data_IF_039117320985
#
_entry.id   IF_039117320985
#
_cell.length_a   1.000
_cell.length_b   1.000
_cell.length_c   1.000
_cell.angle_alpha   90.00
_cell.angle_beta   90.00
_cell.angle_gamma   90.00
#
_symmetry.space_group_name_H-M   'P 1'
#
loop_
_entity.id
_entity.type
_entity.pdbx_description
1 polymer ?
#
# COMPACT_ATOMS: atom_id res chain seq x y z
N UNK A 1 -17.84 -3.50 23.99
CA UNK A 1 -19.14 -3.45 22.94
C UNK A 1 -18.36 -2.77 21.54
N UNK A 2 -17.66 -3.27 21.17
CA UNK A 2 -17.36 -4.27 19.86
C UNK A 2 -18.73 -3.98 18.89
N UNK A 3 -17.81 -2.27 18.08
CA UNK A 3 -18.19 -1.83 16.75
C UNK A 3 -17.73 -2.31 16.18
N UNK A 4 -18.05 -3.89 15.66
CA UNK A 4 -17.85 -4.38 14.25
C UNK A 4 -18.51 -3.79 13.08
N UNK A 5 -17.96 -2.77 12.36
CA UNK A 5 -18.30 -1.92 10.79
C UNK A 5 -18.30 -3.37 9.97
N UNK A 6 -19.75 -3.33 9.64
CA UNK A 6 -19.58 -4.15 8.42
C UNK A 6 -19.13 -3.75 7.26
N UNK A 7 -18.29 -4.97 7.24
CA UNK A 7 -17.93 -5.18 5.58
C UNK A 7 -18.85 -4.93 4.12
N UNK A 8 -20.35 -5.35 4.26
CA UNK A 8 -20.87 -5.20 3.70
C UNK A 8 -21.35 -3.53 2.93
N UNK A 9 -21.05 -2.58 3.23
CA UNK A 9 -21.70 -1.50 2.83
C UNK A 9 -20.19 -0.89 1.81
N UNK A 10 -18.89 -1.48 1.75
CA UNK A 10 -18.09 -1.16 0.88
C UNK A 10 -18.54 -1.77 -0.59
N UNK A 11 -18.91 -3.02 -0.15
CA UNK A 11 -19.41 -4.13 -1.66
C UNK A 11 -20.59 -3.34 -2.18
N UNK A 12 -21.54 -2.72 -1.87
CA UNK A 12 -22.58 -2.24 -2.43
C UNK A 12 -22.65 -0.87 -3.22
N UNK A 13 -21.29 -0.15 -2.57
CA UNK A 13 -20.85 1.03 -3.94
C UNK A 13 -20.09 0.78 -4.91
N UNK A 14 -19.48 -0.66 -4.79
CA UNK A 14 -18.82 -1.22 -5.92
C UNK A 14 -20.00 -1.99 -6.88
N UNK A 15 -20.97 -2.22 -7.10
CA UNK A 15 -22.38 -2.66 -7.57
C UNK A 15 -22.87 -1.44 -7.91
N UNK A 16 -22.54 -0.29 -7.70
CA UNK A 16 -23.34 1.24 -7.75
C UNK A 16 -23.03 1.45 -8.81
N UNK A 17 -21.60 1.51 -8.97
CA UNK A 17 -20.69 2.27 -10.18
C UNK A 17 -20.41 1.04 -11.40
N UNK A 18 -20.54 -0.51 -11.09
CA UNK A 18 -20.86 -1.19 -12.53
C UNK A 18 -22.35 -0.68 -13.07
N UNK A 19 -23.03 -0.69 -12.26
CA UNK A 19 -24.65 -0.32 -12.89
C UNK A 19 -24.73 1.33 -13.56
N UNK A 20 -23.71 2.38 -13.19
CA UNK A 20 -23.68 3.56 -13.54
C UNK A 20 -22.96 3.18 -15.21
N UNK A 21 -22.07 2.44 -14.80
CA UNK A 21 -21.15 2.26 -16.39
C UNK A 21 -22.24 1.69 -17.62
N UNK A 22 -23.27 0.73 -17.30
CA UNK A 22 -24.31 0.09 -17.80
C UNK A 22 -25.19 1.39 -18.81
N UNK A 23 -25.83 1.99 -17.34
CA UNK A 23 -26.68 2.93 -17.98
C UNK A 23 -26.44 4.38 -18.74
N UNK A 24 -24.74 4.18 -18.78
CA UNK A 24 -24.22 5.33 -19.95
C UNK A 24 -24.52 4.84 -21.20
N UNK A 25 -24.73 3.40 -21.67
CA UNK A 25 -24.49 2.81 -22.63
C UNK A 25 -26.06 2.82 -23.67
N UNK A 26 -27.12 3.28 -23.06
CA UNK A 26 -28.49 2.99 -22.79
C UNK A 26 -29.08 4.37 -23.88
N UNK A 27 -28.55 5.71 -24.04
CA UNK A 27 -28.95 6.81 -24.48
C UNK A 27 -28.51 6.91 -26.24
N UNK A 28 -28.32 5.61 -27.00
CA UNK A 28 -28.13 5.54 -27.83
C UNK A 28 -29.22 4.16 -28.66
N UNK A 29 -30.46 3.66 -28.57
CA UNK A 29 -31.46 3.51 -28.86
C UNK A 29 -32.71 4.21 -29.19
N UNK A 30 -32.63 5.37 -29.26
CA UNK A 30 -33.73 6.02 -30.19
C UNK A 30 -33.96 5.61 -31.97
N UNK A 31 -34.10 4.11 -32.78
CA UNK A 31 -34.54 3.84 -33.86
C UNK A 31 -34.44 2.89 -34.08
N UNK A 32 -35.21 2.10 -34.71
CA UNK A 32 -35.59 0.40 -35.23
C UNK A 32 -35.01 -0.51 -34.82
N UNK A 33 -36.19 -1.44 -33.97
CA UNK A 33 -36.80 -2.24 -34.49
C UNK A 33 -35.69 -3.32 -35.35
N UNK A 34 -35.25 -4.36 -34.87
CA UNK A 34 -35.15 -5.62 -35.19
C UNK A 34 -34.78 -6.68 -33.92
N UNK A 35 -35.36 -7.47 -33.81
CA UNK A 35 -35.26 -8.44 -32.44
C UNK A 35 -33.96 -9.29 -33.36
N UNK A 36 -32.77 -9.58 -33.00
CA UNK A 36 -32.15 -10.66 -33.21
C UNK A 36 -31.95 -11.31 -31.82
N UNK A 37 -32.36 -12.87 -31.78
CA UNK A 37 -31.93 -13.68 -30.74
C UNK A 37 -30.39 -13.14 -30.24
N UNK A 38 -29.94 -12.71 -29.40
CA UNK A 38 -28.46 -12.83 -28.53
C UNK A 38 -28.27 -14.25 -27.84
N UNK A 39 -28.02 -14.98 -28.42
CA UNK A 39 -27.99 -16.29 -27.61
C UNK A 39 -25.96 -15.74 -26.87
N UNK A 40 -26.24 -16.50 -25.56
CA UNK A 40 -24.81 -16.49 -24.83
C UNK A 40 -23.82 -16.44 -25.74
N UNK A 41 -24.01 -17.48 -26.54
CA UNK A 41 -22.68 -18.19 -27.59
C UNK A 41 -21.98 -16.52 -28.28
N UNK A 42 -22.89 -15.65 -29.46
CA UNK A 42 -22.95 -14.82 -29.93
C UNK A 42 -22.09 -13.77 -28.89
N UNK A 43 -22.68 -13.21 -27.62
CA UNK A 43 -21.63 -12.85 -26.90
C UNK A 43 -20.41 -12.90 -26.87
N UNK A 44 -20.53 -14.09 -26.16
CA UNK A 44 -19.22 -15.06 -25.94
C UNK A 44 -17.71 -14.89 -26.96
N UNK A 45 -18.74 -15.19 -28.62
CA UNK A 45 -17.96 -14.85 -29.83
C UNK A 45 -17.10 -13.52 -29.76
N UNK A 46 -17.93 -12.27 -29.16
CA UNK A 46 -17.85 -11.10 -28.68
C UNK A 46 -16.64 -10.44 -28.00
N UNK A 47 -17.10 -10.93 -27.14
CA UNK A 47 -15.83 -11.12 -25.98
C UNK A 47 -14.62 -11.78 -25.93
N UNK A 48 -14.77 -13.10 -26.79
CA UNK A 48 -13.64 -13.70 -26.87
C UNK A 48 -12.06 -13.81 -27.41
N UNK A 49 -11.83 -12.37 -26.94
CA UNK A 49 -10.45 -11.63 -27.24
C UNK A 49 -9.46 -10.79 -25.91
N UNK A 50 -10.53 -11.06 -24.68
CA UNK A 50 -9.82 -10.53 -23.42
C UNK A 50 -8.71 -11.55 -22.96
N UNK A 51 -7.55 -11.95 -23.60
CA UNK A 51 -6.62 -12.56 -23.08
C UNK A 51 -6.63 -12.37 -21.53
N UNK A 52 -5.96 -12.87 -20.68
CA UNK A 52 -6.02 -12.55 -19.66
C UNK A 52 -4.73 -11.73 -19.17
N UNK A 53 -4.21 -11.63 -20.13
CA UNK A 53 -3.45 -9.73 -20.44
C UNK A 53 -3.89 -8.90 -19.88
N UNK A 54 -5.20 -8.45 -20.89
CA UNK A 54 -6.08 -7.51 -20.41
C UNK A 54 -6.76 -7.32 -19.23
N UNK A 55 -7.27 -8.60 -18.62
CA UNK A 55 -7.63 -8.71 -16.92
C UNK A 55 -6.43 -8.07 -16.01
N UNK A 56 -5.16 -8.91 -16.49
CA UNK A 56 -3.88 -8.73 -15.53
C UNK A 56 -3.68 -6.71 -15.91
N UNK A 57 -3.55 -6.13 -17.19
CA UNK A 57 -3.57 -4.86 -17.60
C UNK A 57 -4.57 -4.28 -16.44
N UNK A 58 -5.96 -4.53 -16.76
CA UNK A 58 -6.63 -3.88 -15.90
C UNK A 58 -6.61 -3.63 -14.33
N UNK A 59 -5.93 -5.19 -13.58
CA UNK A 59 -5.35 -5.05 -12.48
C UNK A 59 -4.27 -4.36 -12.15
N UNK A 60 -3.50 -3.85 -12.91
CA UNK A 60 -2.11 -2.86 -12.80
C UNK A 60 -2.74 -1.66 -12.98
N UNK A 61 -3.79 -0.93 -13.86
CA UNK A 61 -4.59 -0.05 -13.64
C UNK A 61 -5.03 0.20 -12.24
N UNK A 62 -5.77 -0.25 -11.16
CA UNK A 62 -6.61 -0.19 -10.01
C UNK A 62 -5.96 0.74 -9.20
N UNK A 63 -4.87 0.80 -8.91
CA UNK A 63 -4.26 1.77 -8.15
C UNK A 63 -3.64 3.20 -8.66
N UNK A 64 -3.86 4.06 -8.18
CA UNK A 64 -3.46 5.26 -7.99
C UNK A 64 -1.65 5.70 -7.82
N UNK A 65 -0.83 6.50 -8.48
CA UNK A 65 0.36 5.97 -8.94
C UNK A 65 1.04 6.64 -7.51
N UNK A 66 0.40 7.21 -6.15
CA UNK A 66 1.15 6.78 -4.89
C UNK A 66 0.71 5.74 -4.13
N UNK A 67 -0.10 4.78 -4.43
CA UNK A 67 -0.19 3.95 -3.75
C UNK A 67 0.51 2.96 -4.30
N UNK A 68 0.65 2.92 -5.83
CA UNK A 68 1.85 1.98 -6.35
C UNK A 68 3.33 2.47 -5.54
N UNK A 69 3.49 3.59 -5.64
CA UNK A 69 4.96 4.04 -5.13
C UNK A 69 5.03 3.59 -3.43
N UNK A 70 3.97 3.80 -3.08
CA UNK A 70 4.15 3.46 -1.12
C UNK A 70 4.43 2.03 -0.87
N UNK A 71 3.29 1.32 -1.93
CA UNK A 71 3.29 -0.35 -1.53
C UNK A 71 4.71 -0.67 -2.18
N UNK A 72 5.31 -0.33 -3.20
CA UNK A 72 6.78 -0.35 -3.58
C UNK A 72 7.77 -0.30 -2.28
N UNK A 73 7.89 0.93 -1.79
CA UNK A 73 8.58 1.35 -0.78
C UNK A 73 8.55 0.86 0.12
N UNK A 74 7.41 0.85 0.90
CA UNK A 74 7.25 -0.06 2.07
C UNK A 74 7.34 -1.57 1.88
N UNK A 75 7.39 -2.51 0.77
CA UNK A 75 8.20 -3.77 0.46
C UNK A 75 9.07 -4.01 0.63
N UNK A 76 10.03 -3.26 -0.46
CA UNK A 76 11.24 -2.76 -0.24
C UNK A 76 11.90 -2.81 0.57
N UNK A 77 11.33 -1.47 1.72
CA UNK A 77 12.09 -1.25 3.04
C UNK A 77 12.18 -2.35 4.04
N UNK A 78 11.14 -2.93 3.88
CA UNK A 78 11.21 -4.50 5.10
C UNK A 78 11.57 -5.59 4.77
N UNK A 79 11.70 -5.73 3.92
CA UNK A 79 12.63 -6.74 2.67
C UNK A 79 13.93 -6.34 2.87
N UNK A 80 14.72 -5.26 2.78
CA UNK A 80 16.13 -4.55 3.00
C UNK A 80 16.30 -4.88 4.86
N UNK A 81 15.08 -3.99 5.60
CA UNK A 81 15.46 -4.31 6.87
C UNK A 81 15.60 -5.68 7.60
N UNK A 82 15.17 -6.45 7.02
CA UNK A 82 14.59 -8.44 7.11
C UNK A 82 16.16 -9.09 7.25
N UNK A 83 16.55 -8.49 5.91
CA UNK A 83 17.96 -9.11 5.41
C UNK A 83 18.99 -8.43 5.07
N UNK A 84 19.20 -7.32 5.32
CA UNK A 84 20.70 -6.57 5.67
C UNK A 84 20.12 -5.19 5.70
N UNK A 85 19.98 -4.71 7.37
CA UNK A 85 19.35 -3.54 7.90
C UNK A 85 20.56 -1.96 7.61
N UNK A 86 21.65 -2.88 7.19
CA UNK A 86 22.93 -1.65 6.15
C UNK A 86 22.56 -1.01 5.40
N UNK A 87 21.96 -1.74 4.46
CA UNK A 87 21.32 -1.39 3.25
C UNK A 87 20.74 0.17 3.23
N UNK A 88 19.52 0.12 4.21
CA UNK A 88 18.39 0.84 4.55
C UNK A 88 19.02 2.38 4.19
N UNK A 89 20.55 2.62 4.08
CA UNK A 89 21.26 3.70 4.58
C UNK A 89 20.78 4.53 2.71
N UNK A 90 20.47 3.65 2.18
CA UNK A 90 19.94 4.19 0.79
C UNK A 90 18.80 5.03 0.43
N UNK A 91 18.01 4.93 1.48
CA UNK A 91 16.68 5.13 1.29
C UNK A 91 16.79 6.55 2.02
N UNK A 92 17.47 7.37 2.86
CA UNK A 92 17.63 7.99 3.79
C UNK A 92 18.79 8.86 3.03
N UNK A 93 18.34 10.42 3.46
CA UNK A 93 19.34 11.72 3.07
C UNK A 93 19.88 12.45 4.04
N UNK A 94 20.77 13.05 4.02
CA UNK A 94 21.00 13.87 5.64
C UNK A 94 20.22 14.91 6.02
N UNK A 95 19.04 15.11 5.13
CA UNK A 95 17.78 15.65 5.46
C UNK A 95 16.49 14.78 6.51
N UNK A 96 16.96 13.88 6.03
CA UNK A 96 15.96 12.97 6.70
C UNK A 96 15.53 12.24 8.57
N UNK A 97 14.80 12.29 9.24
CA UNK A 97 14.43 12.32 10.57
C UNK A 97 13.40 10.98 10.70
N UNK A 98 14.38 10.64 11.53
CA UNK A 98 13.66 9.39 12.01
C UNK A 98 13.40 9.76 13.14
N UNK A 99 12.31 8.95 14.00
CA UNK A 99 11.67 8.72 15.62
C UNK A 99 11.43 7.60 15.91
N UNK A 100 11.79 6.84 16.55
CA UNK A 100 12.29 5.25 17.36
C UNK A 100 11.75 5.45 18.70
N UNK A 101 10.50 4.60 19.12
CA UNK A 101 10.45 4.83 20.40
C UNK A 101 9.93 5.84 21.01
N UNK A 102 9.79 6.83 20.34
CA UNK A 102 9.44 8.45 20.91
C UNK A 102 10.80 9.58 20.87
N UNK A 103 11.95 8.74 20.42
CA UNK A 103 13.14 9.05 20.35
C UNK A 103 13.71 9.75 18.77
N UNK A 104 13.70 11.09 18.52
CA UNK A 104 14.41 11.39 17.51
C UNK A 104 16.07 11.30 17.23
N UNK A 105 16.02 11.09 16.29
CA UNK A 105 16.84 10.94 15.38
C UNK A 105 17.30 11.62 13.50
N UNK A 106 18.13 12.79 13.82
CA UNK A 106 18.04 13.60 12.49
C UNK A 106 19.09 13.19 11.58
N UNK A 107 19.03 13.35 10.32
CA UNK A 107 20.23 12.65 9.50
C UNK A 107 20.70 11.07 8.84
N UNK A 108 20.69 11.20 7.97
CA UNK A 108 21.25 9.68 7.52
C UNK A 108 22.19 8.65 8.69
N UNK A 109 23.31 9.60 8.84
CA UNK A 109 24.49 9.17 9.67
C UNK A 109 23.60 8.53 11.46
N UNK A 110 22.79 9.15 12.16
CA UNK A 110 22.35 8.97 12.94
C UNK A 110 21.18 8.04 13.37
N UNK A 111 20.49 8.26 12.06
CA UNK A 111 19.35 7.02 11.70
C UNK A 111 19.94 5.84 11.53
N UNK A 112 21.27 5.69 10.70
CA UNK A 112 22.03 4.06 10.02
C UNK A 112 22.96 3.81 11.72
N UNK A 113 23.37 4.49 12.58
CA UNK A 113 24.28 4.23 14.03
C UNK A 113 22.73 3.93 14.47
N UNK A 114 21.41 4.31 15.14
CA UNK A 114 20.46 4.08 15.53
C UNK A 114 20.14 2.22 15.09
N UNK A 115 19.82 2.28 13.86
CA UNK A 115 19.07 0.71 13.13
C UNK A 115 20.40 -0.31 13.55
N UNK A 116 22.28 0.22 13.37
CA UNK A 116 23.07 -0.96 13.41
C UNK A 116 22.76 -1.10 15.02
N UNK A 117 22.22 -0.06 16.11
CA UNK A 117 22.00 -0.55 17.65
C UNK A 117 21.19 -1.46 18.15
N UNK A 118 20.43 -1.34 17.29
CA UNK A 118 19.27 -2.45 17.67
C UNK A 118 19.89 -4.07 17.90
N UNK A 119 19.45 -4.35 19.39
CA UNK A 119 19.87 -4.97 20.57
C UNK A 119 19.45 -6.62 19.49
N UNK A 120 19.23 -6.87 18.37
CA UNK A 120 18.73 -8.33 17.21
C UNK A 120 19.29 -8.89 16.54
N UNK A 121 19.40 -9.93 16.51
CA UNK A 121 20.39 -10.78 15.33
C UNK A 121 19.31 -11.14 14.15
N UNK A 122 18.01 -11.61 14.51
CA UNK A 122 17.17 -11.53 12.98
C UNK A 122 15.61 -10.86 13.71
N UNK A 123 15.28 -10.13 12.58
CA UNK A 123 13.86 -9.49 12.72
C UNK A 123 13.01 -10.41 11.48
N UNK A 124 11.90 -10.47 11.91
CA UNK A 124 10.71 -10.74 10.29
C UNK A 124 9.93 -9.69 10.81
N UNK A 125 9.47 -8.75 9.17
CA UNK A 125 8.29 -7.85 9.38
C UNK A 125 7.43 -8.70 8.67
N UNK A 126 5.65 -8.48 9.35
CA UNK A 126 4.48 -9.20 8.78
C UNK A 126 3.59 -7.73 8.73
N UNK A 127 3.62 -6.99 7.41
CA UNK A 127 2.17 -6.60 6.97
C UNK A 127 0.99 -6.80 7.37
N UNK A 128 -0.05 -5.96 7.85
CA UNK A 128 -0.85 -6.47 8.01
C UNK A 128 -1.96 -5.31 7.44
N UNK A 129 -1.84 -4.02 7.26
CA UNK A 129 -2.42 -3.38 6.83
C UNK A 129 -1.16 -2.28 6.44
N UNK A 130 -1.48 -1.17 4.83
CA UNK A 130 -0.52 -0.23 4.78
C UNK A 130 -1.71 0.47 4.20
N UNK A 131 -2.18 1.87 4.29
CA UNK A 131 -2.25 3.02 3.71
C UNK A 131 -1.65 4.01 3.36
N UNK A 132 -1.83 4.46 2.06
CA UNK A 132 -1.01 5.50 0.99
C UNK A 132 -1.57 6.84 0.75
N UNK A 133 -1.17 7.89 1.27
CA UNK A 133 -2.31 9.29 0.25
C UNK A 133 -1.33 10.00 -0.35
N UNK A 134 -1.71 10.81 -1.19
CA UNK A 134 -0.65 12.18 -1.88
C UNK A 134 -0.44 13.20 -0.58
N UNK A 135 0.75 13.41 -0.76
CA UNK A 135 0.79 14.61 -0.16
C UNK A 135 1.29 15.78 -0.11
N UNK A 136 1.62 16.99 0.37
CA UNK A 136 2.05 18.42 -0.23
C UNK A 136 3.66 18.19 -1.21
N UNK A 137 3.61 18.95 -1.99
CA UNK A 137 5.25 18.86 -2.89
C UNK A 137 5.04 17.72 -3.68
N UNK A 138 3.97 16.53 -3.72
CA UNK A 138 4.79 15.67 -4.76
C UNK A 138 5.17 14.24 -3.79
N UNK A 139 4.91 14.62 -2.63
CA UNK A 139 5.26 13.60 -1.37
C UNK A 139 4.06 12.51 -1.42
N UNK A 140 4.67 11.59 -0.83
CA UNK A 140 3.45 10.36 -0.46
C UNK A 140 3.39 9.69 1.28
N UNK A 141 2.87 9.80 1.93
CA UNK A 141 2.19 9.69 2.99
C UNK A 141 2.21 8.06 2.70
N UNK A 142 2.79 7.27 3.77
CA UNK A 142 2.57 5.72 4.45
C UNK A 142 2.50 5.43 5.12
N UNK A 143 1.38 5.18 5.98
CA UNK A 143 1.13 4.45 7.27
C UNK A 143 1.16 2.79 7.04
N UNK A 144 1.58 2.08 7.89
CA UNK A 144 1.93 0.80 7.89
C UNK A 144 1.50 0.23 9.66
N UNK A 145 0.45 -0.52 9.04
CA UNK A 145 0.53 -1.76 10.64
C UNK A 145 0.92 -3.21 10.46
N UNK A 146 1.99 -3.51 11.12
CA UNK A 146 1.94 -5.02 11.13
C UNK A 146 2.57 -5.28 12.48
N UNK A 147 2.72 -6.94 12.31
CA UNK A 147 3.54 -7.47 13.44
C UNK A 147 4.99 -8.02 13.10
N UNK A 148 5.89 -7.67 14.18
CA UNK A 148 7.55 -8.50 14.08
C UNK A 148 7.48 -9.66 14.55
N UNK A 149 8.62 -10.28 14.99
CA UNK A 149 9.23 -11.35 15.51
C UNK A 149 10.58 -10.97 15.33
N UNK A 150 11.17 -10.78 16.33
CA UNK A 150 12.90 -10.55 17.07
C UNK A 150 13.39 -11.77 17.67
N UNK A 151 14.31 -12.46 17.31
CA UNK A 151 14.83 -13.31 17.57
C UNK A 151 13.91 -14.84 18.18
N UNK A 152 13.93 -14.86 19.32
CA UNK A 152 13.09 -15.48 20.01
C UNK A 152 11.74 -15.30 20.85
N UNK A 153 12.07 -13.68 20.96
CA UNK A 153 10.66 -12.60 21.60
C UNK A 153 9.40 -12.99 21.19
N UNK A 154 8.44 -13.02 22.04
CA UNK A 154 6.67 -13.01 21.50
C UNK A 154 6.54 -12.24 20.14
N UNK A 155 6.00 -12.31 18.98
CA UNK A 155 5.67 -11.68 17.88
C UNK A 155 4.86 -10.29 18.68
N UNK A 156 5.06 -9.00 18.36
CA UNK A 156 4.95 -7.63 18.96
C UNK A 156 4.18 -7.08 17.59
N UNK A 157 3.14 -6.75 17.66
CA UNK A 157 2.39 -5.43 17.13
C UNK A 157 3.41 -4.07 16.75
N UNK A 158 3.16 -3.41 15.64
CA UNK A 158 4.23 -2.10 15.63
C UNK A 158 3.37 -1.32 14.38
N UNK A 159 3.25 0.21 14.61
CA UNK A 159 2.82 1.37 14.13
C UNK A 159 3.76 1.92 12.92
N UNK A 160 4.04 2.25 12.04
CA UNK A 160 4.99 2.91 11.31
C UNK A 160 4.95 4.15 10.45
N UNK A 161 5.33 5.42 10.15
CA UNK A 161 4.65 5.91 9.33
C UNK A 161 6.00 6.88 9.08
N UNK A 162 5.68 6.42 6.99
CA UNK A 162 6.96 7.29 5.97
C UNK A 162 6.56 8.12 5.39
N UNK A 163 7.21 9.25 5.43
CA UNK A 163 6.42 10.62 4.18
C UNK A 163 8.30 10.58 2.96
N UNK A 164 7.62 9.82 1.82
CA UNK A 164 8.34 9.89 1.12
C UNK A 164 8.47 10.81 -0.16
N UNK A 165 9.52 11.52 -0.52
CA UNK A 165 9.84 12.43 -1.67
C UNK A 165 10.65 11.82 -2.59
N UNK A 166 10.22 12.39 -3.74
CA UNK A 166 10.93 12.31 -5.02
C UNK A 166 12.01 13.17 -5.12
N UNK A 167 13.18 13.10 -4.98
CA UNK A 167 14.49 13.62 -5.08
C UNK A 167 15.23 12.99 -6.49
N UNK A 168 15.45 13.87 -7.76
CA UNK A 168 16.12 13.59 -9.00
C UNK A 168 15.97 11.96 -9.03
N UNK A 169 14.81 11.55 -9.20
CA UNK A 169 14.19 10.51 -10.06
C UNK A 169 14.38 9.16 -8.98
N UNK A 170 14.72 9.07 -7.59
CA UNK A 170 14.59 8.59 -6.66
C UNK A 170 13.95 8.41 -5.37
N UNK A 171 12.97 7.25 -5.31
CA UNK A 171 12.39 8.02 -4.14
C UNK A 171 12.83 7.47 -2.64
N UNK A 172 13.20 8.95 -1.97
CA UNK A 172 13.02 8.91 -0.22
C UNK A 172 12.49 8.82 0.43
N UNK A 173 13.12 8.61 1.76
CA UNK A 173 12.61 8.86 3.14
C UNK A 173 12.61 9.94 3.33
N UNK A 174 11.85 11.02 3.73
CA UNK A 174 11.97 12.07 4.78
C UNK A 174 11.69 12.03 6.18
N UNK A 175 10.93 11.68 6.25
CA UNK A 175 10.43 11.54 8.06
C UNK A 175 9.55 10.35 8.05
N UNK A 176 10.54 9.20 9.17
CA UNK A 176 10.06 7.76 9.41
C UNK A 176 9.74 7.91 11.17
N UNK A 177 8.61 7.57 11.23
CA UNK A 177 8.21 7.14 12.91
C UNK A 177 7.63 6.04 13.20
N UNK A 178 8.76 5.07 13.79
CA UNK A 178 8.24 4.01 14.71
C UNK A 178 7.78 3.94 15.75
N UNK A 179 6.74 2.80 16.00
CA UNK A 179 6.13 2.98 17.17
C UNK A 179 5.84 0.75 17.38
N UNK A 180 6.34 0.17 18.51
CA UNK A 180 5.71 -0.89 19.18
C UNK A 180 4.40 -0.60 19.67
N UNK A 181 3.68 -1.58 18.85
CA UNK A 181 1.94 -1.51 19.86
C UNK A 181 2.57 -2.48 21.03
N UNK A 182 2.15 -1.38 21.78
CA UNK A 182 2.30 -1.91 23.68
C UNK A 182 0.93 -2.15 24.16
N UNK A 183 0.94 -3.17 24.33
CA UNK A 183 -0.18 -4.23 25.17
C UNK A 183 -0.09 -3.49 26.44
N UNK A 184 -0.49 -2.45 26.56
CA UNK A 184 -0.88 -1.93 27.83
C UNK A 184 -2.40 -3.17 27.99
N UNK A 185 -1.72 -3.98 28.92
CA UNK A 185 -2.89 -4.63 29.83
C UNK A 185 -2.93 -3.77 31.38
N UNK A 186 -3.50 -3.16 31.55
CA UNK A 186 -4.08 -2.36 32.69
C UNK A 186 -4.58 -3.54 33.46
#
# INVERSE_FOLDING_TARGET
MNDRFKIGEIVGMQWFLYKCHWEATDSLHSLTDWSFPLTEEFIDSLIGGWTESSLLYSRMAEHPLWEQIGRSFVHHYYQQFDLDRNQLGTLYSDTSCLTWEGQPFQGKAAIMEKIASLPFQKIQHSITAEDHQPAPDTCVLSMVVGQLKVDDDPVMGFHQLFLLKNDNDKWICTNDMFRLALHNFC
#
